data_IF_213253301888
#
_entry.id   IF_213253301888
#
_cell.length_a   1.000
_cell.length_b   1.000
_cell.length_c   1.000
_cell.angle_alpha   90.00
_cell.angle_beta   90.00
_cell.angle_gamma   90.00
#
_symmetry.space_group_name_H-M   'P 1'
#
loop_
_entity.id
_entity.type
_entity.pdbx_description
1 polymer ?
#
# COMPACT_ATOMS: atom_id res chain seq x y z
N UNK A 1 -25.22 -13.54 38.11
CA UNK A 1 -24.45 -13.71 36.82
C UNK A 1 -23.23 -12.78 37.12
N UNK A 2 -22.22 -13.21 36.76
CA UNK A 2 -20.93 -13.28 37.10
C UNK A 2 -20.45 -12.97 35.25
N UNK A 3 -20.50 -11.26 35.28
CA UNK A 3 -20.33 -10.69 34.48
C UNK A 3 -18.56 -10.98 34.21
N UNK A 4 -18.35 -12.35 33.07
CA UNK A 4 -16.93 -11.96 33.08
C UNK A 4 -16.23 -10.82 32.61
N UNK A 5 -15.24 -10.12 33.24
CA UNK A 5 -15.06 -8.97 32.33
C UNK A 5 -14.52 -9.25 30.79
N UNK A 6 -14.90 -8.34 29.74
CA UNK A 6 -14.60 -8.19 28.55
C UNK A 6 -13.29 -8.98 28.19
N UNK A 7 -13.10 -9.88 27.06
CA UNK A 7 -11.94 -10.00 26.72
C UNK A 7 -11.04 -9.53 26.19
N UNK A 8 -9.71 -9.15 26.03
CA UNK A 8 -9.19 -7.72 25.87
C UNK A 8 -8.10 -8.14 24.92
N UNK A 9 -7.93 -6.88 23.50
CA UNK A 9 -7.01 -7.09 22.44
C UNK A 9 -5.98 -5.69 22.66
N UNK A 10 -5.08 -5.99 21.99
CA UNK A 10 -3.51 -4.73 22.39
C UNK A 10 -3.44 -4.93 20.55
N UNK A 11 -3.49 -3.75 19.80
CA UNK A 11 -3.09 -3.96 18.70
C UNK A 11 -2.01 -2.82 18.48
N UNK A 12 -0.72 -3.33 18.15
CA UNK A 12 0.23 -2.81 17.54
C UNK A 12 0.68 -2.40 16.54
N UNK A 13 0.32 -0.54 15.31
CA UNK A 13 0.75 -0.08 14.94
C UNK A 13 -0.70 0.62 14.33
N UNK A 14 -0.32 2.08 14.57
CA UNK A 14 -1.50 2.96 13.79
C UNK A 14 -1.24 3.16 12.14
N UNK A 15 -1.02 2.23 11.89
CA UNK A 15 -1.43 1.91 10.20
C UNK A 15 -2.77 1.71 9.64
N UNK A 16 -2.91 1.35 8.39
CA UNK A 16 -4.57 1.09 8.02
C UNK A 16 -4.62 -0.45 8.66
N UNK A 17 -3.55 -1.17 8.58
CA UNK A 17 -3.62 -3.00 8.91
C UNK A 17 -4.35 -2.87 10.17
N UNK A 18 -3.36 -2.20 11.23
CA UNK A 18 -3.80 -1.63 12.82
C UNK A 18 -5.30 -1.31 13.14
N UNK A 19 -5.77 -0.21 12.36
CA UNK A 19 -7.03 0.56 12.33
C UNK A 19 -8.23 -0.35 12.53
N UNK A 20 -7.87 -1.23 11.16
CA UNK A 20 -9.35 -2.23 10.62
C UNK A 20 -9.24 -3.13 11.43
N UNK A 21 -8.16 -3.64 12.07
CA UNK A 21 -7.89 -4.83 13.05
C UNK A 21 -8.55 -4.35 14.43
N UNK A 22 -8.20 -3.36 14.97
CA UNK A 22 -8.59 -2.82 16.18
C UNK A 22 -9.95 -2.48 16.10
N UNK A 23 -11.18 -1.43 15.39
CA UNK A 23 -11.95 -0.94 15.21
C UNK A 23 -12.90 -2.67 14.93
N UNK A 24 -12.45 -3.64 14.30
CA UNK A 24 -13.30 -4.79 13.86
C UNK A 24 -13.13 -5.83 15.50
N UNK A 25 -11.99 -5.64 16.05
CA UNK A 25 -12.25 -6.40 17.39
C UNK A 25 -13.06 -5.81 18.68
N UNK A 26 -13.16 -4.36 18.29
CA UNK A 26 -13.88 -3.26 19.21
C UNK A 26 -15.25 -3.94 19.22
N UNK A 27 -15.96 -3.64 17.55
CA UNK A 27 -16.93 -3.84 17.16
C UNK A 27 -17.24 -5.35 17.43
N UNK A 28 -16.34 -6.05 17.69
CA UNK A 28 -16.72 -7.90 18.18
C UNK A 28 -16.92 -8.01 19.58
N UNK A 29 -16.79 -7.19 20.72
CA UNK A 29 -17.27 -6.49 21.61
C UNK A 29 -15.59 -7.36 22.65
N UNK A 30 -14.49 -6.85 22.03
CA UNK A 30 -13.08 -6.98 23.00
C UNK A 30 -12.97 -5.13 22.91
N UNK A 31 -12.85 -5.32 24.52
CA UNK A 31 -11.67 -4.08 25.24
C UNK A 31 -10.52 -3.59 24.29
N UNK A 32 -9.98 -2.93 23.39
CA UNK A 32 -9.50 -3.21 22.37
C UNK A 32 -8.25 -1.79 22.71
N UNK A 33 -7.00 -1.70 22.93
CA UNK A 33 -5.98 -0.64 22.90
C UNK A 33 -5.30 -1.12 21.24
N UNK A 34 -5.30 0.11 20.73
CA UNK A 34 -4.04 0.24 19.54
C UNK A 34 -2.92 1.69 20.13
N UNK A 35 -1.87 0.54 20.19
CA UNK A 35 -0.46 1.48 20.24
C UNK A 35 -0.07 2.08 19.13
N UNK A 36 0.50 3.08 19.36
CA UNK A 36 1.13 3.62 17.75
C UNK A 36 2.64 4.36 18.49
N UNK A 37 3.81 4.08 18.24
CA UNK A 37 4.89 4.76 18.77
C UNK A 37 4.91 6.30 18.12
N UNK A 38 4.48 6.59 16.58
CA UNK A 38 4.58 8.49 16.51
C UNK A 38 3.62 8.64 17.19
N UNK A 39 3.40 10.42 16.81
CA UNK A 39 3.35 11.39 17.23
C UNK A 39 1.47 11.39 16.51
N UNK A 40 1.45 10.47 15.48
CA UNK A 40 0.11 10.82 14.31
C UNK A 40 -0.09 9.25 13.62
N UNK A 41 -1.12 8.88 13.78
CA UNK A 41 -1.61 7.64 13.24
C UNK A 41 -1.15 7.69 11.79
N UNK A 42 -1.17 6.33 10.91
CA UNK A 42 -0.99 6.24 9.60
C UNK A 42 -0.24 5.58 8.88
N UNK A 43 0.85 5.35 9.58
CA UNK A 43 2.11 4.61 9.00
C UNK A 43 2.56 5.24 7.68
N UNK A 44 2.68 4.57 6.82
CA UNK A 44 2.99 4.42 5.50
C UNK A 44 1.65 5.38 4.44
N UNK A 45 0.29 5.71 5.34
CA UNK A 45 -0.61 6.22 4.72
C UNK A 45 -0.75 7.42 5.29
N UNK A 46 0.39 7.99 6.31
CA UNK A 46 0.20 9.21 6.40
C UNK A 46 0.55 10.62 5.38
N UNK A 47 -0.28 11.50 5.73
CA UNK A 47 -0.19 12.61 4.90
C UNK A 47 0.27 13.99 5.51
N UNK A 48 1.48 14.67 5.01
CA UNK A 48 2.02 16.05 5.53
C UNK A 48 1.38 16.87 4.87
N UNK A 49 0.20 17.84 5.49
CA UNK A 49 -0.47 19.06 4.96
C UNK A 49 1.23 20.49 5.07
N UNK A 50 1.83 21.22 3.90
CA UNK A 50 2.59 22.02 3.68
C UNK A 50 2.57 22.84 2.42
N UNK A 51 2.51 24.45 2.81
CA UNK A 51 1.93 25.50 1.82
C UNK A 51 0.68 25.08 0.74
N UNK A 52 -0.42 24.88 1.60
CA UNK A 52 -1.20 24.45 1.25
C UNK A 52 -1.51 22.96 -0.02
N UNK A 53 -0.37 22.00 0.25
CA UNK A 53 -0.16 20.94 -0.91
C UNK A 53 -0.76 19.68 0.42
N UNK A 54 -0.90 18.57 -0.17
CA UNK A 54 -1.70 17.11 0.47
C UNK A 54 -0.29 16.32 0.33
N UNK A 55 0.79 15.99 0.75
CA UNK A 55 2.14 15.13 0.72
C UNK A 55 2.04 13.99 1.23
N UNK A 56 1.58 12.55 0.78
CA UNK A 56 0.87 11.57 0.97
C UNK A 56 3.02 11.51 0.73
N UNK A 57 3.11 9.79 1.98
CA UNK A 57 4.42 9.26 1.59
C UNK A 57 4.66 8.53 -0.10
N UNK A 58 4.88 9.34 -0.85
CA UNK A 58 4.72 8.85 -1.95
C UNK A 58 4.13 8.96 -3.05
N UNK A 59 3.68 8.42 -3.97
CA UNK A 59 2.05 8.53 -4.79
C UNK A 59 1.96 7.34 -4.34
N UNK A 60 0.29 7.41 -4.54
CA UNK A 60 -0.79 6.39 -4.04
C UNK A 60 -2.23 6.71 -4.66
N UNK A 61 -2.69 5.25 -4.76
CA UNK A 61 -4.16 5.15 -5.80
C UNK A 61 -4.87 4.27 -5.01
N UNK A 62 -6.43 4.70 -4.77
CA UNK A 62 -6.97 3.57 -4.34
C UNK A 62 -7.51 2.31 -5.17
N UNK A 63 -7.15 1.25 -5.55
CA UNK A 63 -7.91 0.24 -6.75
C UNK A 63 -9.18 0.42 -6.35
N UNK A 64 -10.67 0.46 -7.39
CA UNK A 64 -12.06 0.39 -6.96
C UNK A 64 -12.29 -1.22 -6.88
N UNK A 65 -11.57 -1.85 -7.30
CA UNK A 65 -12.09 -3.34 -7.54
C UNK A 65 -10.99 -4.50 -6.07
N UNK A 66 -10.20 -3.65 -5.77
CA UNK A 66 -9.03 -4.03 -4.78
C UNK A 66 -10.10 -4.35 -3.27
N UNK A 67 -9.41 -4.88 -2.40
CA UNK A 67 -9.62 -5.62 -1.30
C UNK A 67 -9.86 -4.22 -0.08
N UNK A 68 -9.13 -3.65 -0.10
CA UNK A 68 -9.32 -1.96 0.45
C UNK A 68 -10.82 -1.44 0.12
N UNK A 69 -10.72 -1.22 -1.03
CA UNK A 69 -11.87 -0.58 -0.88
C UNK A 69 -13.63 -1.73 -0.95
N UNK A 70 -13.31 -2.82 -0.79
CA UNK A 70 -14.61 -3.86 -0.55
C UNK A 70 -14.71 -3.65 0.92
N UNK A 71 -13.42 -3.51 1.61
CA UNK A 71 -14.13 -3.61 3.39
C UNK A 71 -13.91 -1.90 3.65
N UNK A 72 -13.49 -0.91 2.83
CA UNK A 72 -14.57 0.49 3.34
C UNK A 72 -15.61 0.36 3.06
N UNK A 73 -16.28 -0.39 2.36
CA UNK A 73 -17.63 -0.78 1.77
C UNK A 73 -18.19 -1.37 2.86
N UNK A 74 -17.91 -2.26 3.45
CA UNK A 74 -18.37 -3.08 4.53
C UNK A 74 -18.02 -2.04 5.56
N UNK A 75 -17.66 -1.42 5.80
CA UNK A 75 -17.30 -0.56 7.24
C UNK A 75 -18.24 0.39 6.92
N UNK A 76 -18.71 0.92 5.71
CA UNK A 76 -19.79 1.67 5.88
C UNK A 76 -19.08 3.30 5.51
N UNK A 77 -17.54 3.07 5.47
CA UNK A 77 -16.94 4.57 4.93
C UNK A 77 -16.81 4.78 3.50
N UNK A 78 -16.96 6.08 3.61
CA UNK A 78 -17.57 6.67 2.01
C UNK A 78 -15.87 7.75 1.73
N UNK A 79 -15.18 7.62 0.68
CA UNK A 79 -13.91 9.04 1.06
C UNK A 79 -14.24 9.79 -0.29
N UNK A 80 -14.14 10.83 0.34
CA UNK A 80 -13.93 11.95 -0.65
C UNK A 80 -12.97 11.79 -1.80
N UNK A 81 -12.89 11.48 -3.26
CA UNK A 81 -12.24 11.06 -4.20
C UNK A 81 -12.52 11.21 -5.43
N UNK A 82 -11.06 11.91 -5.96
CA UNK A 82 -11.54 12.05 -7.51
C UNK A 82 -10.72 11.25 -8.64
N UNK A 83 -11.12 11.33 -9.61
CA UNK A 83 -10.23 10.47 -10.88
C UNK A 83 -9.97 11.06 -11.12
N UNK A 84 -8.02 10.55 -11.69
CA UNK A 84 -7.29 10.67 -12.29
C UNK A 84 -7.46 10.30 -13.85
N UNK A 85 -7.45 11.36 -14.65
CA UNK A 85 -7.72 11.54 -15.87
C UNK A 85 -6.46 10.65 -16.69
N UNK A 86 -6.66 9.83 -16.97
CA UNK A 86 -5.93 8.74 -17.94
C UNK A 86 -5.69 9.22 -19.38
N UNK A 87 -6.40 10.00 -19.84
CA UNK A 87 -7.21 10.18 -21.44
C UNK A 87 -5.46 10.96 -22.28
N UNK A 88 -4.87 11.28 -21.56
CA UNK A 88 -3.46 12.30 -22.28
C UNK A 88 -2.08 11.76 -21.37
N UNK A 89 -2.40 10.32 -21.23
CA UNK A 89 -0.92 9.57 -20.44
C UNK A 89 0.26 9.49 -21.86
N UNK A 90 1.27 9.76 -21.16
CA UNK A 90 2.48 10.35 -22.13
C UNK A 90 3.51 8.99 -21.37
N UNK A 91 4.18 8.14 -22.64
CA UNK A 91 4.83 7.26 -22.43
C UNK A 91 6.41 7.91 -23.00
N UNK A 92 7.46 7.62 -21.85
CA UNK A 92 8.85 8.66 -22.43
C UNK A 92 9.74 7.10 -22.60
N UNK A 93 10.22 7.53 -24.07
CA UNK A 93 11.42 6.76 -24.36
C UNK A 93 12.56 7.36 -24.76
N UNK A 94 13.56 6.93 -25.04
CA UNK A 94 14.69 7.74 -25.35
C UNK A 94 15.00 9.38 -24.59
N UNK A 95 14.24 9.76 -23.67
CA UNK A 95 14.53 11.13 -23.11
C UNK A 95 13.06 12.09 -23.88
N UNK A 96 12.36 11.62 -24.81
CA UNK A 96 11.26 11.90 -25.73
C UNK A 96 9.08 11.71 -25.19
N UNK A 97 8.83 12.41 -25.07
CA UNK A 97 7.70 11.95 -24.61
C UNK A 97 6.89 11.60 -26.24
N UNK A 98 5.97 10.72 -25.82
CA UNK A 98 5.61 9.96 -26.53
C UNK A 98 3.92 9.55 -26.48
N UNK A 99 2.45 9.96 -27.50
CA UNK A 99 1.19 9.52 -26.85
C UNK A 99 0.84 7.85 -27.00
N UNK A 100 1.38 7.30 -27.96
CA UNK A 100 1.23 5.77 -28.18
C UNK A 100 2.31 5.16 -27.74
N UNK A 101 2.11 4.21 -26.81
CA UNK A 101 3.03 2.96 -26.43
C UNK A 101 3.61 2.61 -28.07
N UNK A 102 4.95 2.20 -28.29
CA UNK A 102 5.53 0.67 -29.08
C UNK A 102 4.64 -0.81 -29.03
N UNK A 103 4.48 -1.06 -29.88
CA UNK A 103 3.53 -2.30 -29.62
C UNK A 103 2.15 -2.93 -30.04
N UNK A 104 1.49 -1.27 -29.66
CA UNK A 104 -0.10 -1.29 -29.56
C UNK A 104 -1.11 -2.16 -29.54
N UNK A 105 -0.84 -2.97 -31.10
CA UNK A 105 -2.11 -4.38 -30.97
C UNK A 105 -1.36 -5.57 -30.39
N UNK A 106 -0.90 -5.82 -30.31
CA UNK A 106 -0.32 -6.70 -29.26
C UNK A 106 -0.26 -6.65 -27.55
N UNK A 107 -0.08 -5.34 -27.37
CA UNK A 107 -0.24 -4.88 -26.35
C UNK A 107 -1.70 -5.13 -25.61
N UNK A 108 -2.67 -4.44 -26.81
CA UNK A 108 -3.79 -4.43 -26.49
C UNK A 108 -4.74 -5.79 -26.09
N UNK A 109 -3.77 -6.84 -27.22
CA UNK A 109 -4.67 -8.07 -27.27
C UNK A 109 -4.40 -8.92 -25.80
N UNK A 110 -3.10 -8.89 -25.64
CA UNK A 110 -2.79 -9.04 -23.96
C UNK A 110 -3.13 -8.40 -22.84
N UNK A 111 -3.03 -6.93 -22.75
CA UNK A 111 -4.20 -6.67 -22.12
C UNK A 111 -5.91 -7.01 -21.65
N UNK A 112 -6.24 -7.26 -22.78
CA UNK A 112 -7.75 -7.79 -23.21
C UNK A 112 -7.65 -9.46 -22.07
N UNK A 113 -6.86 -9.63 -22.43
CA UNK A 113 -6.32 -11.30 -22.51
C UNK A 113 -6.29 -11.63 -20.36
N UNK A 114 -5.44 -10.62 -20.01
CA UNK A 114 -5.07 -10.05 -18.87
C UNK A 114 -6.78 -10.26 -17.43
N UNK A 115 -7.40 -8.93 -18.65
CA UNK A 115 -8.69 -8.52 -17.68
C UNK A 115 -10.00 -9.73 -17.73
N UNK A 116 -9.52 -10.74 -18.69
CA UNK A 116 -10.63 -11.90 -19.02
C UNK A 116 -9.91 -12.51 -18.25
N UNK A 117 -8.63 -13.10 -18.14
CA UNK A 117 -8.54 -14.28 -17.15
C UNK A 117 -8.42 -14.47 -15.74
N UNK A 118 -8.99 -15.65 -15.32
CA UNK A 118 -8.01 -15.20 -13.77
C UNK A 118 -6.42 -16.14 -13.63
N UNK A 119 -6.00 -15.72 -12.79
CA UNK A 119 -4.60 -15.46 -13.01
C UNK A 119 -3.69 -17.15 -12.55
N UNK A 120 -4.43 -18.15 -12.36
CA UNK A 120 -4.10 -19.50 -12.01
C UNK A 120 -2.77 -19.97 -12.61
N UNK A 121 -1.92 -20.77 -11.74
CA UNK A 121 -0.34 -20.82 -12.40
C UNK A 121 0.55 -20.07 -12.95
N UNK A 122 0.20 -18.70 -12.56
CA UNK A 122 1.27 -17.83 -12.62
C UNK A 122 1.92 -17.59 -11.53
N UNK A 123 1.76 -17.79 -10.22
CA UNK A 123 2.94 -17.92 -8.79
C UNK A 123 3.89 -18.40 -8.86
N UNK A 124 4.68 -19.50 -9.77
CA UNK A 124 5.67 -19.71 -10.06
C UNK A 124 6.62 -19.19 -11.06
N UNK A 125 5.66 -18.41 -11.89
CA UNK A 125 6.44 -17.59 -13.04
C UNK A 125 6.80 -16.25 -12.63
N UNK A 126 8.15 -15.65 -12.87
CA UNK A 126 8.47 -14.20 -12.88
C UNK A 126 7.75 -13.72 -13.71
N UNK A 127 7.31 -12.36 -13.37
CA UNK A 127 7.25 -10.95 -14.40
C UNK A 127 7.43 -11.53 -15.85
N UNK A 128 9.50 -11.35 -15.68
CA UNK A 128 9.83 -11.05 -16.84
C UNK A 128 9.55 -12.36 -17.82
N UNK A 129 9.56 -14.00 -16.98
CA UNK A 129 9.37 -14.86 -17.77
C UNK A 129 7.91 -14.86 -18.53
N UNK A 130 6.77 -14.68 -17.81
CA UNK A 130 5.49 -14.33 -17.95
C UNK A 130 5.12 -13.36 -19.33
N UNK A 131 6.14 -11.94 -19.16
CA UNK A 131 6.29 -11.21 -20.55
C UNK A 131 6.59 -11.64 -21.29
N UNK A 132 7.90 -12.64 -21.19
CA UNK A 132 8.79 -13.02 -22.31
C UNK A 132 8.11 -14.46 -23.15
N UNK A 133 6.92 -14.72 -22.57
CA UNK A 133 5.87 -16.16 -22.69
C UNK A 133 4.84 -15.74 -23.43
N UNK A 134 4.48 -14.35 -22.99
CA UNK A 134 3.19 -13.68 -23.49
C UNK A 134 2.87 -12.84 -24.63
N UNK A 135 4.18 -12.03 -24.99
CA UNK A 135 4.59 -11.12 -25.48
C UNK A 135 5.51 -11.62 -26.57
N UNK A 136 5.75 -11.30 -28.05
CA UNK A 136 6.44 -11.31 -28.90
C UNK A 136 8.02 -10.36 -29.08
N UNK A 137 6.74 -9.24 -29.51
CA UNK A 137 7.61 -7.73 -29.48
C UNK A 137 8.25 -7.45 -28.13
N UNK A 138 9.73 -6.47 -28.44
CA UNK A 138 10.13 -6.44 -27.36
C UNK A 138 9.72 -4.72 -27.07
N UNK A 139 8.97 -4.33 -28.21
CA UNK A 139 8.19 -2.92 -27.97
C UNK A 139 7.33 -2.94 -26.88
N UNK A 140 6.73 -4.33 -26.73
CA UNK A 140 4.88 -4.99 -26.16
C UNK A 140 6.01 -4.72 -25.00
N UNK A 141 6.63 -5.83 -24.47
CA UNK A 141 7.06 -6.14 -23.45
C UNK A 141 7.58 -5.08 -22.68
N UNK A 142 8.54 -4.03 -23.43
CA UNK A 142 8.77 -3.15 -22.38
C UNK A 142 7.50 -1.97 -22.02
N UNK A 143 6.60 -1.81 -22.85
CA UNK A 143 5.38 -1.08 -22.23
C UNK A 143 4.68 -2.18 -21.27
N UNK A 144 4.69 -2.77 -21.45
CA UNK A 144 3.83 -4.17 -20.39
C UNK A 144 4.66 -3.75 -19.21
N UNK A 145 5.68 -3.97 -19.25
CA UNK A 145 6.59 -3.98 -18.13
C UNK A 145 6.34 -2.67 -17.53
N UNK A 146 6.29 -1.00 -17.62
CA UNK A 146 5.84 -0.18 -17.31
C UNK A 146 4.74 -0.29 -17.32
N UNK A 147 3.57 -0.41 -17.39
CA UNK A 147 2.40 -1.29 -16.61
C UNK A 147 2.42 -2.01 -15.09
N UNK A 148 2.88 -2.57 -15.55
CA UNK A 148 3.21 -3.65 -14.30
C UNK A 148 3.95 -2.98 -13.46
N UNK A 149 4.88 -1.80 -13.47
CA UNK A 149 5.64 -1.18 -12.62
C UNK A 149 5.10 -0.15 -11.83
N UNK A 150 3.99 0.47 -12.16
CA UNK A 150 3.21 1.81 -11.83
C UNK A 150 1.79 1.41 -11.31
N UNK A 151 1.44 -0.54 -11.20
CA UNK A 151 0.32 -1.09 -10.61
C UNK A 151 1.02 -1.80 -9.46
N UNK A 152 2.28 -1.89 -9.26
CA UNK A 152 3.13 -2.84 -8.24
C UNK A 152 3.91 -1.80 -8.04
N UNK A 153 4.28 -1.12 -8.08
CA UNK A 153 5.96 -0.46 -7.29
C UNK A 153 6.87 -1.35 -7.70
N UNK A 154 7.16 -2.29 -8.13
CA UNK A 154 8.19 -2.83 -8.20
C UNK A 154 8.86 -2.61 -9.32
N UNK A 155 9.90 -2.42 -9.50
CA UNK A 155 10.89 -2.51 -10.83
C UNK A 155 11.36 -3.60 -11.13
N UNK A 156 12.29 -4.54 -10.23
CA UNK A 156 13.11 -5.84 -10.20
C UNK A 156 11.75 -7.07 -11.05
N UNK A 157 11.65 -7.52 -12.24
CA UNK A 157 10.34 -8.15 -12.67
C UNK A 157 11.17 -9.61 -13.01
N UNK A 158 12.52 -10.02 -12.54
CA UNK A 158 12.84 -11.18 -12.08
C UNK A 158 12.21 -11.80 -10.68
N UNK A 159 12.24 -10.64 -9.75
CA UNK A 159 12.03 -11.24 -8.12
C UNK A 159 10.29 -10.76 -7.95
N UNK A 160 10.03 -10.44 -8.80
CA UNK A 160 8.40 -10.33 -8.68
C UNK A 160 7.53 -11.35 -9.34
N UNK A 161 6.46 -11.96 -8.32
CA UNK A 161 5.99 -13.07 -8.84
C UNK A 161 4.68 -12.61 -9.99
N UNK A 162 4.46 -13.52 -11.19
CA UNK A 162 3.65 -12.84 -11.99
C UNK A 162 1.88 -12.44 -11.86
N UNK A 163 1.65 -13.52 -10.63
CA UNK A 163 0.13 -13.34 -10.18
C UNK A 163 -0.01 -12.03 -9.53
N UNK A 164 1.04 -11.55 -8.95
CA UNK A 164 0.57 -10.53 -8.34
C UNK A 164 0.93 -9.52 -9.08
N UNK A 165 1.69 -8.98 -10.42
CA UNK A 165 1.04 -8.26 -11.39
C UNK A 165 0.02 -8.29 -12.38
N UNK A 166 -0.37 -9.45 -12.85
CA UNK A 166 -1.63 -9.83 -13.48
C UNK A 166 -2.53 -9.20 -12.79
N UNK A 167 -3.16 -9.78 -11.41
CA UNK A 167 -4.21 -9.05 -10.34
C UNK A 167 -4.13 -7.85 -10.30
N UNK A 168 -2.31 -7.11 -10.23
CA UNK A 168 -2.95 -5.55 -10.27
C UNK A 168 -3.56 -4.87 -11.48
N UNK A 169 -3.05 -5.67 -12.78
CA UNK A 169 -2.88 -5.21 -13.77
C UNK A 169 -4.83 -4.91 -14.40
N UNK A 170 -5.42 -5.86 -13.50
CA UNK A 170 -6.51 -6.61 -13.80
C UNK A 170 -7.84 -5.40 -12.93
N UNK A 171 -7.18 -5.25 -11.75
CA UNK A 171 -7.99 -4.14 -11.11
C UNK A 171 -7.67 -3.04 -11.62
N UNK A 172 -6.78 -2.52 -11.74
CA UNK A 172 -5.77 -1.19 -12.39
C UNK A 172 -6.31 -1.02 -13.52
N UNK A 173 -6.94 -1.75 -14.65
CA UNK A 173 -7.46 -1.24 -15.92
C UNK A 173 -9.02 -1.08 -15.86
N UNK A 174 -9.57 -2.23 -15.34
CA UNK A 174 -11.28 -1.66 -15.04
C UNK A 174 -11.12 -2.81 -13.31
N UNK A 175 -11.39 -1.92 -12.63
CA UNK A 175 -12.44 -0.50 -12.82
C UNK A 175 -11.36 0.75 -12.65
N UNK A 176 -10.31 0.47 -12.39
CA UNK A 176 -9.19 1.34 -12.65
C UNK A 176 -8.91 1.93 -10.72
N UNK A 177 -8.50 3.41 -10.92
CA UNK A 177 -7.97 3.94 -9.00
C UNK A 177 -8.82 5.14 -8.92
N UNK A 178 -8.50 5.26 -7.36
CA UNK A 178 -9.52 7.09 -7.52
C UNK A 178 -7.99 7.57 -6.43
N UNK A 179 -7.83 8.76 -6.46
CA UNK A 179 -7.10 9.49 -5.69
C UNK A 179 -8.18 10.09 -4.37
N UNK A 180 -7.32 10.29 -3.20
CA UNK A 180 -8.16 11.07 -1.85
C UNK A 180 -8.06 12.62 -1.94
N UNK A 181 -9.13 12.92 -2.05
CA UNK A 181 -8.83 14.47 -1.66
C UNK A 181 -8.68 14.77 0.19
N UNK A 182 -8.01 15.61 0.33
CA UNK A 182 -7.48 15.95 1.67
C UNK A 182 -6.07 14.74 1.92
N UNK A 183 -5.61 14.11 0.95
CA UNK A 183 -4.34 13.43 1.12
C UNK A 183 -5.15 11.46 1.66
N UNK A 184 -4.43 10.81 1.98
CA UNK A 184 -4.16 9.70 2.51
C UNK A 184 -4.77 9.71 3.98
N UNK A 185 -4.13 10.81 4.67
CA UNK A 185 -4.68 11.09 5.93
C UNK A 185 -6.15 11.00 5.90
N UNK A 186 -7.02 11.27 4.90
CA UNK A 186 -8.28 10.98 5.15
C UNK A 186 -9.00 9.62 5.25
N UNK A 187 -8.05 8.88 4.96
CA UNK A 187 -8.44 7.25 5.36
C UNK A 187 -8.21 6.95 6.27
N UNK A 188 -7.26 7.24 6.74
CA UNK A 188 -6.17 7.24 8.60
C UNK A 188 -7.34 7.84 9.40
N UNK A 189 -7.96 9.18 8.97
CA UNK A 189 -8.69 9.80 9.85
C UNK A 189 -10.37 8.77 9.99
N UNK A 190 -10.65 7.98 8.90
CA UNK A 190 -11.85 7.63 9.14
C UNK A 190 -11.81 6.32 9.78
N UNK A 191 -10.84 5.18 9.36
CA UNK A 191 -10.62 4.09 9.82
C UNK A 191 -10.39 4.49 11.90
N UNK A 192 -9.63 5.69 11.74
CA UNK A 192 -9.07 6.35 13.31
C UNK A 192 -10.67 6.38 13.98
N UNK A 193 -11.48 6.85 13.11
CA UNK A 193 -13.01 7.86 14.02
C UNK A 193 -13.87 6.38 13.78
N UNK A 194 -13.85 5.43 13.56
CA UNK A 194 -14.68 4.31 13.49
C UNK A 194 -14.12 3.33 14.65
N UNK A 195 -13.10 2.72 14.84
CA UNK A 195 -12.31 2.25 16.08
C UNK A 195 -12.45 3.23 16.91
N UNK A 196 -12.73 4.46 17.29
CA UNK A 196 -13.21 4.76 18.37
C UNK A 196 -14.33 4.79 18.62
N UNK A 197 -14.77 4.65 17.84
CA UNK A 197 -16.79 4.77 17.50
C UNK A 197 -17.43 3.35 18.12
N UNK A 198 -16.45 2.26 17.90
CA UNK A 198 -16.56 1.06 18.33
C UNK A 198 -16.40 0.63 19.70
N UNK A 199 -15.39 1.78 20.48
CA UNK A 199 -14.97 1.71 21.31
C UNK A 199 -13.16 1.07 21.51
N UNK A 200 -12.82 0.95 20.59
CA UNK A 200 -11.10 1.10 20.81
C UNK A 200 -10.65 2.82 21.27
N UNK A 201 -9.62 1.84 22.22
CA UNK A 201 -8.86 3.24 22.65
C UNK A 201 -7.75 3.45 21.68
N UNK A 202 -7.23 4.16 21.58
CA UNK A 202 -6.36 4.40 20.17
C UNK A 202 -4.85 5.68 20.96
N UNK A 203 -3.47 5.22 21.47
CA UNK A 203 -2.75 5.92 22.14
C UNK A 203 -1.56 5.92 21.12
N UNK A 204 -1.63 7.10 20.19
CA UNK A 204 -0.28 7.47 19.72
C UNK A 204 0.66 7.90 21.02
N UNK A 205 1.96 7.77 20.58
CA UNK A 205 3.16 8.53 21.62
C UNK A 205 3.52 6.93 22.35
N UNK A 206 2.97 6.11 21.97
CA UNK A 206 2.79 3.94 23.24
C UNK A 206 3.70 3.62 21.93
N UNK A 207 4.75 3.65 21.98
CA UNK A 207 5.73 2.57 21.07
C UNK A 207 6.04 1.32 22.42
N UNK A 208 5.49 0.00 21.23
CA UNK A 208 5.83 -0.90 22.28
C UNK A 208 7.17 -1.62 21.74
N UNK A 209 7.99 -1.77 23.15
CA UNK A 209 9.57 -2.50 23.13
C UNK A 209 9.93 -4.09 23.32
N UNK A 210 8.86 -4.36 23.91
CA UNK A 210 8.89 -5.99 24.11
C UNK A 210 7.59 -6.53 24.14
N UNK A 211 7.21 -7.66 23.72
CA UNK A 211 6.24 -8.53 23.81
C UNK A 211 6.74 -9.94 24.37
N UNK A 212 5.76 -10.47 24.92
CA UNK A 212 5.78 -11.74 26.10
C UNK A 212 5.08 -12.73 25.74
N UNK A 213 4.62 -13.91 25.80
CA UNK A 213 3.74 -14.43 25.79
C UNK A 213 3.61 -15.04 26.98
N UNK A 214 2.91 -15.16 27.87
CA UNK A 214 2.12 -15.69 29.53
C UNK A 214 1.27 -16.79 28.98
N UNK A 215 0.98 -18.17 30.40
CA UNK A 215 -0.02 -18.34 30.26
C UNK A 215 -1.73 -18.27 30.26
N UNK A 216 -1.49 -16.94 30.52
CA UNK A 216 -2.71 -15.61 30.57
C UNK A 216 -2.92 -14.90 29.65
N UNK A 217 -2.21 -14.98 28.37
CA UNK A 217 -2.43 -14.10 27.05
C UNK A 217 -0.78 -13.28 26.78
N UNK A 218 -0.80 -12.55 26.40
CA UNK A 218 0.42 -11.65 25.63
C UNK A 218 0.10 -10.58 26.87
N UNK A 219 1.53 -9.86 27.36
CA UNK A 219 2.08 -8.83 27.83
C UNK A 219 3.20 -8.21 26.85
N UNK A 220 2.77 -6.54 26.45
CA UNK A 220 3.17 -5.74 25.96
C UNK A 220 3.86 -4.52 27.14
N UNK A 221 5.11 -4.68 26.46
CA UNK A 221 5.81 -3.14 27.52
C UNK A 221 6.02 -1.66 26.89
N UNK A 222 6.04 -1.04 27.41
CA UNK A 222 6.07 0.09 26.84
C UNK A 222 7.45 0.78 27.63
N UNK A 223 7.49 1.96 27.56
CA UNK A 223 8.71 2.92 27.98
C UNK A 223 8.15 2.74 30.04
N UNK A 224 6.81 3.16 30.01
CA UNK A 224 6.64 3.29 31.70
C UNK A 224 5.40 2.71 32.11
N UNK A 225 5.26 1.59 31.51
CA UNK A 225 3.94 0.84 31.48
C UNK A 225 3.83 -0.78 30.91
N UNK A 226 3.01 -1.59 31.35
CA UNK A 226 2.89 -3.16 30.94
C UNK A 226 1.85 -3.21 30.69
N UNK A 227 1.36 -3.49 29.47
CA UNK A 227 0.01 -4.05 29.13
C UNK A 227 -0.59 -5.01 29.06
N UNK A 228 -1.98 -5.85 29.24
CA UNK A 228 -1.57 -7.24 29.09
C UNK A 228 -3.40 -7.19 28.61
N UNK A 229 -2.75 -8.39 27.40
CA UNK A 229 -4.07 -8.79 26.82
C UNK A 229 -3.89 -10.61 26.27
N UNK A 230 -5.65 -11.00 26.01
CA UNK A 230 -5.33 -12.24 25.36
C UNK A 230 -5.12 -12.54 23.84
N UNK A 231 -5.66 -11.38 23.08
CA UNK A 231 -4.94 -11.03 21.95
C UNK A 231 -4.02 -9.86 21.77
N UNK A 232 -3.42 -9.77 20.68
CA UNK A 232 -2.21 -9.49 20.40
C UNK A 232 -2.52 -9.52 18.73
N UNK A 233 -2.01 -8.02 18.19
CA UNK A 233 -1.93 -8.12 16.51
C UNK A 233 -0.79 -7.25 16.04
N UNK A 234 0.01 -7.71 15.88
CA UNK A 234 1.23 -6.83 15.38
C UNK A 234 1.05 -6.63 13.86
N UNK A 235 0.78 -5.76 14.04
CA UNK A 235 0.91 -4.25 12.40
C UNK A 235 1.14 -3.25 12.25
N UNK A 236 2.70 -3.39 12.94
CA UNK A 236 3.52 -2.51 13.53
C UNK A 236 4.62 -2.61 12.12
N UNK A 237 4.88 -1.86 11.20
CA UNK A 237 6.03 -1.69 9.76
C UNK A 237 5.54 -2.65 8.91
N UNK A 238 6.68 -3.22 9.21
CA UNK A 238 7.38 -4.95 7.84
C UNK A 238 8.10 -5.77 8.67
N UNK A 239 8.32 -6.93 7.93
CA UNK A 239 8.67 -8.16 8.83
C UNK A 239 10.22 -7.68 9.61
N UNK A 240 10.84 -6.74 9.61
CA UNK A 240 11.95 -6.44 10.28
C UNK A 240 11.24 -5.69 11.50
N UNK A 241 10.03 -5.19 11.59
CA UNK A 241 9.97 -4.67 12.87
C UNK A 241 9.21 -5.56 13.69
N UNK A 242 7.79 -6.16 13.02
CA UNK A 242 7.40 -7.80 13.45
C UNK A 242 8.57 -8.31 14.28
N UNK A 243 9.73 -8.98 13.73
CA UNK A 243 10.88 -9.46 14.01
C UNK A 243 11.64 -8.96 15.15
N UNK A 244 12.07 -7.68 15.58
CA UNK A 244 11.90 -6.62 16.43
C UNK A 244 11.16 -7.05 17.97
N UNK A 245 9.96 -7.10 17.40
CA UNK A 245 9.12 -7.43 18.54
C UNK A 245 8.67 -9.00 18.71
N UNK A 246 8.56 -10.05 17.75
CA UNK A 246 8.59 -11.37 17.85
C UNK A 246 9.06 -12.11 18.38
N UNK A 247 10.62 -12.10 17.97
CA UNK A 247 11.92 -12.66 17.52
C UNK A 247 11.79 -14.06 16.58
N UNK A 248 11.74 -15.02 16.78
CA UNK A 248 11.82 -16.32 16.33
C UNK A 248 10.24 -16.43 15.78
N UNK A 249 9.48 -16.10 16.64
CA UNK A 249 8.04 -16.48 16.18
C UNK A 249 7.44 -15.09 15.08
N UNK A 250 8.40 -14.15 14.84
CA UNK A 250 7.92 -13.75 13.01
C UNK A 250 7.58 -14.47 12.34
N UNK A 251 6.50 -14.39 11.38
CA UNK A 251 6.98 -14.88 10.21
C UNK A 251 7.90 -14.56 8.74
N UNK A 252 8.44 -15.18 8.28
CA UNK A 252 9.32 -14.93 7.90
C UNK A 252 9.23 -14.75 6.13
N UNK A 253 9.82 -13.52 6.20
CA UNK A 253 9.31 -12.06 4.63
C UNK A 253 9.52 -13.64 3.28
N UNK A 254 8.38 -13.06 2.72
CA UNK A 254 8.48 -13.86 1.37
C UNK A 254 9.29 -13.16 0.50
N UNK A 255 10.16 -11.82 0.60
CA UNK A 255 11.33 -11.67 -0.28
C UNK A 255 11.31 -10.21 0.34
N UNK A 256 12.47 -9.61 -0.25
CA UNK A 256 13.11 -8.45 -0.31
C UNK A 256 11.72 -7.23 -0.36
N UNK A 257 11.85 -5.74 0.36
CA UNK A 257 11.64 -4.88 0.36
C UNK A 257 11.01 -4.31 -0.87
N UNK A 258 9.99 -3.44 -1.67
CA UNK A 258 10.16 -2.39 -2.45
C UNK A 258 10.80 -1.04 -2.81
N UNK A 259 11.33 -0.90 -2.57
CA UNK A 259 11.84 0.77 -2.28
C UNK A 259 11.66 1.60 -3.81
N UNK A 260 11.12 2.72 -3.52
CA UNK A 260 11.25 4.16 -4.00
C UNK A 260 11.76 5.07 -4.14
N UNK A 261 12.33 5.95 -5.06
CA UNK A 261 13.08 7.49 -4.74
C UNK A 261 11.48 8.42 -5.06
N UNK A 262 11.27 9.15 -4.17
CA UNK A 262 9.97 10.15 -4.94
C UNK A 262 10.63 11.78 -4.70
N UNK A 263 9.94 13.18 -5.69
CA UNK A 263 9.92 13.89 -6.00
C UNK A 263 8.43 14.35 -6.11
N UNK A 264 8.10 14.75 -4.96
CA UNK A 264 6.86 16.31 -4.99
C UNK A 264 7.57 17.53 -5.50
N UNK A 265 6.54 17.99 -6.13
CA UNK A 265 6.42 19.54 -6.80
C UNK A 265 5.03 19.48 -6.95
N UNK A 266 5.43 20.72 -6.02
CA UNK A 266 3.75 21.56 -5.73
C UNK A 266 4.35 22.85 -6.70
N UNK A 267 3.59 23.25 -7.88
CA UNK A 267 3.58 24.29 -8.74
C UNK A 267 2.31 25.22 -8.67
N UNK A 268 2.26 26.33 -9.10
CA UNK A 268 1.23 27.40 -9.19
C UNK A 268 -0.01 26.66 -10.33
N UNK A 269 1.20 26.10 -11.60
CA UNK A 269 0.12 25.64 -12.46
C UNK A 269 1.04 24.66 -13.22
N UNK A 270 0.37 23.63 -14.14
CA UNK A 270 1.39 23.21 -15.26
C UNK A 270 1.56 23.53 -16.48
N UNK A 271 2.53 23.59 -16.80
CA UNK A 271 3.48 24.40 -18.29
C UNK A 271 3.13 23.59 -19.04
N UNK A 272 2.25 22.30 -19.32
CA UNK A 272 2.10 21.62 -20.31
C UNK A 272 0.53 20.31 -19.39
N UNK A 273 -0.64 21.43 -19.31
CA UNK A 273 -1.61 21.34 -19.11
C UNK A 273 -2.22 19.84 -18.65
N UNK A 274 -2.17 19.58 -20.37
CA UNK A 274 -2.70 18.07 -21.00
C UNK A 274 -1.31 16.40 -20.52
N UNK A 275 -0.34 16.97 -19.86
CA UNK A 275 0.89 16.34 -19.36
C UNK A 275 0.80 16.01 -18.11
N UNK A 276 -0.15 14.84 -17.65
CA UNK A 276 -0.49 14.81 -16.05
C UNK A 276 0.06 13.92 -15.51
N UNK A 277 0.12 13.02 -16.53
CA UNK A 277 0.73 11.46 -16.18
C UNK A 277 1.53 10.88 -17.80
N UNK A 278 2.60 10.22 -16.84
CA UNK A 278 3.66 9.64 -18.13
C UNK A 278 4.54 8.72 -17.06
N UNK A 279 5.00 7.85 -18.30
CA UNK A 279 5.72 6.48 -17.74
C UNK A 279 6.58 6.20 -18.43
N UNK A 280 7.79 6.27 -17.70
CA UNK A 280 9.61 5.82 -18.47
C UNK A 280 9.07 4.40 -18.84
N UNK A 281 9.47 4.27 -20.31
CA UNK A 281 9.08 2.74 -21.26
C UNK A 281 10.58 1.93 -20.59
N UNK A 282 11.99 2.50 -21.16
CA UNK A 282 13.63 2.17 -21.10
C UNK A 282 14.02 2.95 -19.16
N UNK A 283 13.36 3.61 -18.82
CA UNK A 283 13.64 4.05 -17.39
C UNK A 283 12.59 3.33 -16.35
N UNK A 284 12.61 3.36 -15.29
CA UNK A 284 11.91 2.67 -13.88
C UNK A 284 11.32 3.66 -13.46
N UNK A 285 10.80 5.22 -14.22
CA UNK A 285 9.99 6.13 -13.97
C UNK A 285 8.79 6.52 -13.79
N UNK A 286 8.69 7.75 -13.11
CA UNK A 286 6.84 7.70 -13.59
C UNK A 286 6.33 9.22 -12.59
N UNK A 287 5.38 9.80 -13.43
CA UNK A 287 5.22 11.07 -13.09
C UNK A 287 3.44 11.00 -12.87
N UNK A 288 2.75 11.58 -12.38
CA UNK A 288 1.11 11.66 -12.02
C UNK A 288 1.28 12.68 -11.23
N UNK A 289 0.03 13.93 -11.63
CA UNK A 289 -0.57 14.42 -10.94
C UNK A 289 -1.38 14.41 -9.50
N UNK A 290 -1.22 14.16 -8.47
CA UNK A 290 -1.90 14.02 -7.63
C UNK A 290 -2.13 15.22 -6.65
N UNK A 291 -2.71 16.50 -6.80
CA UNK A 291 -4.11 17.45 -6.10
C UNK A 291 -5.64 17.04 -7.38
N UNK A 292 -6.18 17.27 -6.75
CA UNK A 292 -7.64 17.24 -7.62
C UNK A 292 -7.81 18.67 -9.08
N UNK A 293 -8.42 18.24 -9.91
CA UNK A 293 -8.28 19.44 -10.74
C UNK A 293 -9.09 20.57 -10.12
N UNK A 294 -9.55 20.60 -8.99
CA UNK A 294 -10.26 22.08 -8.69
C UNK A 294 -9.36 22.44 -7.32
N UNK A 295 -8.22 21.61 -7.04
CA UNK A 295 -7.61 22.34 -6.00
C UNK A 295 -7.21 24.00 -6.67
N UNK A 296 -7.43 24.32 -5.23
CA UNK A 296 -7.00 26.02 -5.46
C UNK A 296 -5.60 26.29 -5.06
N UNK A 297 -5.00 26.00 -4.46
CA UNK A 297 -3.33 26.12 -4.12
C UNK A 297 -2.48 25.83 -5.52
N UNK A 298 -2.75 25.47 -6.35
CA UNK A 298 -1.92 24.95 -7.65
C UNK A 298 -2.19 23.13 -7.78
N UNK A 299 -0.95 23.01 -8.09
CA UNK A 299 -0.95 21.23 -8.95
C UNK A 299 0.45 20.66 -8.56
N UNK A 300 -0.09 19.71 -7.42
CA UNK A 300 0.84 18.49 -7.04
C UNK A 300 1.40 17.55 -8.04
N UNK A 301 2.22 17.38 -8.53
CA UNK A 301 3.00 16.37 -9.03
C UNK A 301 3.89 15.75 -8.21
N UNK A 302 3.37 14.15 -8.48
CA UNK A 302 4.35 13.35 -7.84
C UNK A 302 5.14 12.41 -8.87
N UNK A 303 6.52 12.73 -8.61
CA UNK A 303 7.58 11.53 -9.60
C UNK A 303 8.07 10.24 -8.23
N UNK A 304 8.20 9.13 -9.50
CA UNK A 304 9.21 8.27 -8.39
C UNK A 304 9.96 7.60 -10.05
N UNK A 305 10.70 7.21 -9.18
CA UNK A 305 11.41 6.22 -9.56
C UNK A 305 11.09 4.98 -8.33
N UNK A 306 11.23 3.41 -9.21
CA UNK A 306 10.89 2.47 -9.06
C UNK A 306 12.24 1.65 -8.40
N UNK A 307 13.21 2.01 -8.62
CA UNK A 307 14.51 1.90 -8.15
C UNK A 307 15.24 2.99 -7.65
N UNK A 308 16.25 3.04 -6.48
CA UNK A 308 16.80 3.63 -6.12
C UNK A 308 17.60 4.76 -7.19
N UNK A 309 16.86 6.31 -7.25
CA UNK A 309 17.55 7.17 -7.62
C UNK A 309 17.47 8.64 -7.64
N UNK A 310 19.21 8.79 -7.78
CA UNK A 310 19.18 10.47 -7.52
C UNK A 310 18.34 11.42 -7.75
N UNK A 311 17.77 12.56 -7.31
CA UNK A 311 16.82 13.33 -7.37
C UNK A 311 17.05 13.98 -9.10
N UNK A 312 18.22 13.90 -9.54
CA UNK A 312 18.13 14.38 -10.98
C UNK A 312 17.47 14.06 -12.12
N UNK A 313 17.50 12.49 -11.62
CA UNK A 313 17.19 11.69 -13.25
C UNK A 313 15.36 11.75 -12.56
N UNK A 314 14.65 12.32 -11.47
CA UNK A 314 13.54 12.50 -11.65
C UNK A 314 12.98 14.50 -12.19
N UNK A 315 14.06 14.72 -11.86
CA UNK A 315 13.84 16.26 -12.35
C UNK A 315 14.11 16.35 -13.96
N UNK A 316 14.89 15.58 -14.76
CA UNK A 316 15.37 15.11 -15.87
C UNK A 316 13.51 14.54 -16.66
N UNK A 317 12.87 13.41 -15.83
CA UNK A 317 11.28 13.51 -16.36
C UNK A 317 10.57 14.38 -16.10
N UNK A 318 10.88 15.30 -15.07
CA UNK A 318 9.93 16.65 -15.13
C UNK A 318 10.37 17.51 -16.28
N UNK A 319 11.71 17.86 -16.75
CA UNK A 319 11.86 18.47 -17.99
C UNK A 319 11.41 18.26 -18.74
N UNK A 320 11.09 16.29 -18.99
CA UNK A 320 11.01 15.71 -20.37
C UNK A 320 9.46 16.17 -20.92
N UNK A 321 8.65 16.06 -19.60
CA UNK A 321 7.13 16.05 -19.67
C UNK A 321 6.42 17.47 -19.30
N UNK A 322 7.19 18.38 -18.48
CA UNK A 322 6.38 19.69 -18.54
C UNK A 322 7.69 20.88 -18.36
N UNK A 323 8.41 20.80 -19.26
CA UNK A 323 9.06 21.92 -19.41
C UNK A 323 9.04 23.46 -18.98
N UNK A 324 10.31 23.81 -18.51
CA UNK A 324 9.55 25.48 -17.80
C UNK A 324 8.92 25.16 -16.39
N UNK A 325 9.29 23.80 -15.55
CA UNK A 325 8.69 23.40 -14.50
C UNK A 325 9.21 24.14 -13.56
N UNK A 326 10.10 24.95 -13.14
CA UNK A 326 11.08 25.32 -12.66
C UNK A 326 10.19 26.49 -12.21
N UNK A 327 10.31 27.10 -13.37
CA UNK A 327 9.76 28.74 -12.76
C UNK A 327 8.55 28.48 -12.41
N UNK A 328 8.06 27.95 -12.00
CA UNK A 328 6.09 27.13 -11.32
C UNK A 328 6.51 26.40 -10.07
N UNK A 329 7.64 26.32 -9.56
CA UNK A 329 7.27 25.64 -7.78
C UNK A 329 7.49 26.30 -7.24
N UNK A 330 6.89 26.30 -6.17
CA UNK A 330 6.38 26.91 -4.54
C UNK A 330 7.05 25.66 -3.76
N UNK A 331 6.74 24.20 -3.68
CA UNK A 331 7.28 23.46 -3.13
C UNK A 331 7.97 22.26 -3.83
N UNK A 332 9.40 21.60 -3.01
CA UNK A 332 9.65 20.39 -3.51
C UNK A 332 10.07 19.74 -2.08
N UNK A 333 9.82 18.31 -2.41
CA UNK A 333 9.93 17.39 -1.53
C UNK A 333 10.55 16.12 -1.75
N UNK A 334 11.76 15.71 -1.52
CA UNK A 334 12.56 14.33 -2.23
C UNK A 334 12.87 13.81 -1.07
N UNK A 335 12.20 12.46 -1.15
CA UNK A 335 12.08 11.20 -0.24
C UNK A 335 13.52 10.44 -1.45
N UNK A 336 14.70 10.10 -0.78
CA UNK A 336 15.79 9.38 -1.54
C UNK A 336 15.25 7.86 -1.53
N UNK A 337 14.92 7.48 -0.43
CA UNK A 337 14.58 5.81 0.09
C UNK A 337 12.78 5.89 0.83
N UNK A 338 11.87 5.13 0.25
CA UNK A 338 10.94 4.86 0.49
C UNK A 338 9.86 3.75 0.09
N UNK A 339 9.87 2.95 1.31
CA UNK A 339 9.04 1.64 1.23
C UNK A 339 7.82 1.71 1.13
N UNK A 340 7.53 1.28 -0.45
CA UNK A 340 6.39 0.84 -0.86
C UNK A 340 5.23 -0.29 -0.76
N UNK A 341 6.51 -1.32 -0.54
CA UNK A 341 6.34 -2.97 0.02
C UNK A 341 6.91 -3.11 0.82
N UNK A 342 6.52 -3.67 2.17
CA UNK A 342 7.54 -4.75 2.65
C UNK A 342 8.02 -5.83 2.54
N UNK A 343 7.85 -6.51 1.60
CA UNK A 343 8.35 -7.79 0.90
C UNK A 343 7.77 -8.02 0.32
N UNK A 344 8.60 -8.53 -1.20
CA UNK A 344 7.96 -8.99 -2.61
C UNK A 344 7.59 -10.22 -2.73
N UNK A 345 6.50 -11.09 -2.88
CA UNK A 345 6.49 -12.47 -3.47
C UNK A 345 7.12 -12.94 -4.35
N UNK A 346 8.15 -14.16 -3.98
CA UNK A 346 8.86 -14.44 -4.72
C UNK A 346 8.31 -15.48 -5.80
N UNK A 347 8.37 -15.98 -6.75
CA UNK A 347 8.04 -17.03 -7.90
C UNK A 347 8.54 -18.27 -7.48
N UNK A 348 10.01 -18.49 -6.64
CA UNK A 348 10.52 -19.32 -6.12
C UNK A 348 9.60 -20.05 -4.68
N UNK A 349 8.88 -19.06 -4.45
CA UNK A 349 7.83 -19.29 -3.17
C UNK A 349 7.30 -19.66 -3.30
N UNK A 350 6.59 -19.56 -4.87
CA UNK A 350 4.75 -20.19 -5.04
C UNK A 350 3.88 -18.79 -5.48
N UNK A 351 4.36 -17.37 -5.27
CA UNK A 351 3.89 -16.33 -5.26
C UNK A 351 2.85 -15.60 -4.59
N UNK A 352 2.26 -14.72 -4.33
CA UNK A 352 0.76 -14.37 -3.57
C UNK A 352 0.79 -15.53 -2.64
N UNK A 353 0.47 -16.71 -2.97
CA UNK A 353 -0.30 -18.04 -2.34
C UNK A 353 0.56 -18.11 -1.10
N UNK A 354 1.95 -17.67 -0.90
CA UNK A 354 2.76 -18.42 -0.42
C UNK A 354 3.54 -17.08 0.60
N UNK A 355 2.33 -16.15 0.85
CA UNK A 355 2.83 -14.92 2.01
C UNK A 355 2.52 -15.45 3.23
N UNK A 356 2.94 -15.24 4.02
CA UNK A 356 2.67 -15.61 5.47
C UNK A 356 1.37 -15.83 6.05
N UNK A 357 0.76 -16.35 6.67
CA UNK A 357 -0.69 -16.57 7.11
C UNK A 357 -0.43 -15.49 8.33
N UNK A 358 -2.01 -14.76 8.52
CA UNK A 358 -2.16 -14.00 9.37
C UNK A 358 -2.15 -14.41 10.79
N UNK A 359 -3.28 -15.27 11.05
CA UNK A 359 -2.93 -15.91 12.09
C UNK A 359 -1.52 -16.82 13.16
N UNK A 360 -1.45 -16.91 14.09
CA UNK A 360 -0.08 -17.25 14.36
C UNK A 360 -0.17 -18.38 15.15
N UNK A 361 -1.70 -18.53 15.82
CA UNK A 361 -1.71 -19.28 17.09
C UNK A 361 -1.68 -18.62 18.71
N UNK A 362 -2.18 -19.13 19.41
CA UNK A 362 -2.18 -19.34 20.63
C UNK A 362 -2.52 -17.47 20.94
N UNK A 363 -3.34 -16.84 20.23
CA UNK A 363 -4.15 -15.30 20.29
C UNK A 363 -3.29 -14.25 19.97
N UNK A 364 -2.12 -15.15 19.10
CA UNK A 364 -1.26 -14.35 18.40
C UNK A 364 -1.72 -14.07 16.62
N UNK A 365 -1.68 -12.68 16.51
CA UNK A 365 -1.99 -12.48 14.61
C UNK A 365 -0.76 -11.52 14.58
N UNK A 366 -0.45 -11.49 12.70
CA UNK A 366 0.22 -10.47 12.42
C UNK A 366 -0.24 -10.12 11.16
N UNK A 367 -0.38 -8.60 11.02
CA UNK A 367 -1.21 -7.88 10.20
C UNK A 367 -0.19 -6.64 9.26
N UNK A 368 -0.27 -6.27 7.94
CA UNK A 368 0.52 -5.71 7.07
C UNK A 368 0.65 -5.85 5.83
N UNK A 369 1.29 -5.08 4.74
CA UNK A 369 0.94 -5.42 3.00
C UNK A 369 1.90 -6.72 2.77
N UNK A 370 2.87 -7.44 3.55
CA UNK A 370 3.52 -8.68 3.29
C UNK A 370 2.41 -10.26 3.47
N UNK A 371 1.22 -10.00 4.31
CA UNK A 371 0.59 -11.31 4.80
C UNK A 371 -0.18 -11.48 4.32
N UNK A 372 -1.14 -12.64 4.24
CA UNK A 372 -2.23 -13.13 3.86
C UNK A 372 -2.23 -13.21 2.06
N UNK A 373 -3.08 -14.01 1.58
CA UNK A 373 -3.11 -14.18 -0.14
C UNK A 373 -3.99 -13.08 -0.57
N UNK A 374 -4.75 -12.21 0.15
CA UNK A 374 -5.30 -10.94 -0.59
C UNK A 374 -4.75 -9.61 -0.66
N UNK A 375 -4.85 -9.16 -2.25
CA UNK A 375 -4.41 -8.03 -2.65
C UNK A 375 -2.82 -7.87 -2.76
N UNK A 376 -2.82 -6.30 -2.61
CA UNK A 376 -1.23 -5.97 -2.60
C UNK A 376 -1.65 -4.75 -2.15
N UNK A 377 -0.37 -4.18 -1.91
CA UNK A 377 -0.46 -2.42 -1.19
C UNK A 377 -1.57 -1.80 -0.21
N UNK A 378 -2.09 -1.12 0.34
CA UNK A 378 -2.94 -0.95 0.90
C UNK A 378 -4.24 -2.23 0.92
N UNK A 379 -4.93 -2.42 -0.30
CA UNK A 379 -5.55 -3.80 -0.25
C UNK A 379 -5.23 -5.24 0.69
N UNK A 380 -3.83 -5.33 0.90
CA UNK A 380 -2.93 -6.27 1.81
C UNK A 380 -3.09 -5.71 2.98
N UNK A 381 -2.57 -4.59 3.22
CA UNK A 381 -2.71 -4.48 4.88
C UNK A 381 -4.14 -4.32 4.88
N UNK A 382 -5.04 -3.51 4.72
CA UNK A 382 -6.37 -3.92 5.37
C UNK A 382 -7.62 -5.25 4.98
N UNK A 383 -6.54 -6.01 3.77
CA UNK A 383 -7.36 -7.35 4.20
C UNK A 383 -7.20 -8.34 5.37
N UNK A 384 -5.23 -7.97 5.34
CA UNK A 384 -4.87 -8.68 6.40
C UNK A 384 -5.49 -8.04 8.46
N UNK A 385 -5.26 -7.01 8.24
CA UNK A 385 -6.17 -6.56 9.45
C UNK A 385 -7.54 -7.00 9.88
N UNK A 386 -8.22 -7.12 8.85
CA UNK A 386 -9.87 -7.39 8.39
C UNK A 386 -9.76 -8.84 9.14
N UNK A 387 -8.64 -9.75 8.28
CA UNK A 387 -8.26 -11.27 8.54
C UNK A 387 -7.92 -11.51 9.95
N UNK A 388 -7.62 -10.83 10.87
CA UNK A 388 -6.34 -10.81 11.89
C UNK A 388 -7.83 -10.63 12.91
N UNK A 389 -8.75 -9.44 12.57
CA UNK A 389 -9.65 -9.27 13.86
C UNK A 389 -10.76 -10.35 13.90
N UNK A 390 -10.90 -11.32 12.13
CA UNK A 390 -12.06 -12.21 12.37
C UNK A 390 -11.48 -13.09 12.45
N UNK A 391 -10.34 -13.52 12.73
CA UNK A 391 -9.15 -15.18 13.34
C UNK A 391 -9.42 -15.28 14.61
N UNK A 392 -9.54 -13.86 15.39
CA UNK A 392 -9.04 -13.37 16.83
C UNK A 392 -10.59 -13.51 16.91
N UNK A 393 -11.92 -13.01 16.71
CA UNK A 393 -13.03 -13.10 17.14
C UNK A 393 -13.79 -14.74 17.13
N UNK A 394 -13.08 -15.52 15.73
CA UNK A 394 -13.51 -16.94 15.90
C UNK A 394 -12.98 -17.98 16.45
N UNK A 395 -11.70 -17.71 17.37
CA UNK A 395 -11.24 -18.68 17.76
C UNK A 395 -11.87 -19.05 19.25
N UNK A 396 -11.43 -20.62 19.68
CA UNK A 396 -12.14 -20.88 20.73
C UNK A 396 -12.27 -20.73 21.91
N UNK A 397 -11.10 -19.69 22.25
CA UNK A 397 -10.79 -18.78 23.42
C UNK A 397 -12.08 -18.11 23.79
N UNK A 398 -12.79 -17.53 22.60
CA UNK A 398 -14.10 -16.89 22.46
C UNK A 398 -15.21 -17.67 22.32
N UNK A 399 -15.10 -18.80 21.92
CA UNK A 399 -16.71 -19.14 21.48
C UNK A 399 -17.24 -20.15 22.82
N UNK A 400 -16.78 -19.40 24.40
CA UNK A 400 -17.50 -19.68 25.38
C UNK A 400 -17.88 -19.27 26.37
N UNK A 401 -18.35 -18.02 25.77
CA UNK A 401 -19.56 -17.50 26.42
C UNK A 401 -21.28 -17.17 26.94
#
# INVERSE_FOLDING_TARGET
>A
MNLTAPKSAIVIGGGPAGLVAAGRLAEGGLSTTLLEASARLGGRAATEHREGFDLNQGPHALYVGGAAMRELRAMGIDLPRWNPTSVRSVFVRGGKPRRLPGGSLELAGWLTAVARNRQEGLGGLSVSEWLRQSLRSERARATAGALVRVTTFVADHDALSADVAAGQLRIGLLPGVRYLRGGWQSLVDALAARAERAGATLCPRAGARAVEQSAEGWTVTLDEQILRAEVLVIAAGGPKDAAALLGDRSPTAPGPAAELSVLDLGLDSLPRAARHFALGIDSPTYLSRHSAPDHRNGVLLSLASYAHAPREQLEAMADTVQPGWRERVRLQRFLPRMVAISAIPSPTNGGLAARPAVDRGQGLYVAGDWLGPDGWLVDAAISSGAAAAAAALRSPVFATA
#
